data_IF_568812110527
#
_entry.id   IF_568812110527
#
_cell.length_a   1.000
_cell.length_b   1.000
_cell.length_c   1.000
_cell.angle_alpha   90.00
_cell.angle_beta   90.00
_cell.angle_gamma   90.00
#
_symmetry.space_group_name_H-M   'P 1'
#
loop_
_entity.id
_entity.type
_entity.pdbx_description
1 polymer ?
#
# COMPACT_ATOMS: atom_id res chain seq x y z
N UNK A 1 -2.24 42.88 -0.71
CA UNK A 1 -3.81 41.45 0.44
C UNK A 1 -4.83 41.14 -0.68
N UNK A 2 -4.85 40.55 -1.64
CA UNK A 2 -6.12 39.90 -2.13
C UNK A 2 -6.46 39.38 -1.21
N UNK A 3 -8.08 39.37 -1.04
CA UNK A 3 -8.71 38.57 0.01
C UNK A 3 -9.00 37.50 -1.02
N UNK A 4 -8.47 36.00 -1.29
CA UNK A 4 -9.43 35.23 -1.48
C UNK A 4 -10.78 35.25 -1.34
N UNK A 5 -11.56 34.91 -2.41
CA UNK A 5 -12.75 34.73 -1.75
C UNK A 5 -12.98 33.35 -1.64
N UNK A 6 -13.03 33.11 0.20
CA UNK A 6 -13.49 31.38 0.05
C UNK A 6 -14.52 31.32 0.05
N UNK A 7 -15.29 30.32 -1.10
CA UNK A 7 -16.41 29.93 -1.50
C UNK A 7 -16.72 28.74 0.13
N UNK A 8 -17.98 28.76 0.54
CA UNK A 8 -18.82 27.95 1.41
C UNK A 8 -18.52 26.33 0.44
N UNK A 9 -18.14 25.49 1.20
CA UNK A 9 -18.19 24.51 0.57
C UNK A 9 -19.51 23.72 0.52
N UNK A 10 -20.06 23.11 -0.37
CA UNK A 10 -21.29 22.23 -0.43
C UNK A 10 -21.65 21.34 0.04
N UNK A 11 -22.79 21.07 -0.07
CA UNK A 11 -23.69 19.94 1.23
C UNK A 11 -22.44 18.45 1.13
N UNK A 12 -22.37 17.68 1.82
CA UNK A 12 -22.26 16.44 1.94
C UNK A 12 -23.15 15.74 1.28
N UNK A 13 -22.90 14.60 -0.18
CA UNK A 13 -24.15 13.90 -0.86
C UNK A 13 -25.02 13.22 0.13
N UNK A 14 -26.15 12.92 0.04
CA UNK A 14 -27.20 11.97 0.90
C UNK A 14 -26.74 10.22 0.44
N UNK A 15 -26.04 10.10 -0.59
CA UNK A 15 -25.62 9.42 -1.69
C UNK A 15 -24.22 8.30 -0.88
N UNK A 16 -23.34 9.38 -0.06
CA UNK A 16 -22.33 8.72 0.03
C UNK A 16 -22.74 7.94 1.16
N UNK A 17 -21.94 6.41 1.40
CA UNK A 17 -22.14 5.47 1.87
C UNK A 17 -20.87 5.51 3.36
N UNK A 18 -21.75 5.55 4.49
CA UNK A 18 -20.73 5.40 5.64
C UNK A 18 -20.71 4.46 6.78
N UNK A 19 -20.42 3.61 6.38
CA UNK A 19 -19.66 2.28 6.68
C UNK A 19 -19.31 2.00 8.79
N UNK A 20 -20.33 1.62 9.55
CA UNK A 20 -19.88 2.43 10.87
C UNK A 20 -20.55 2.84 11.63
N UNK A 21 -21.56 3.92 10.59
CA UNK A 21 -21.99 4.98 11.39
C UNK A 21 -23.76 4.98 11.25
N UNK A 22 -24.37 5.13 12.31
CA UNK A 22 -25.67 5.47 11.84
C UNK A 22 -26.74 6.28 11.32
N UNK A 23 -25.80 7.54 11.52
CA UNK A 23 -26.50 8.69 10.81
C UNK A 23 -25.24 9.35 9.56
N UNK A 24 -25.82 9.49 8.56
CA UNK A 24 -24.96 10.16 7.35
C UNK A 24 -24.29 11.27 8.36
N UNK A 25 -23.20 11.88 7.89
CA UNK A 25 -22.50 12.76 8.06
C UNK A 25 -23.15 14.40 7.58
N UNK A 26 -23.02 15.44 7.95
CA UNK A 26 -23.22 16.64 7.28
C UNK A 26 -22.35 17.82 7.33
N UNK A 27 -22.58 18.59 6.21
CA UNK A 27 -21.41 19.93 6.38
C UNK A 27 -22.14 20.64 7.51
N UNK A 28 -23.20 20.62 8.14
CA UNK A 28 -23.64 21.18 9.10
C UNK A 28 -23.08 20.45 10.51
N UNK A 29 -22.71 19.00 10.54
CA UNK A 29 -22.01 18.67 11.86
C UNK A 29 -20.77 19.11 12.06
N UNK A 30 -19.95 19.55 10.69
CA UNK A 30 -18.61 20.08 10.61
C UNK A 30 -18.15 21.23 11.31
N UNK A 31 -19.19 22.19 11.00
CA UNK A 31 -19.27 24.02 11.69
C UNK A 31 -18.63 23.52 13.47
N UNK A 32 -18.01 24.78 13.39
CA UNK A 32 -17.67 25.03 14.63
C UNK A 32 -16.03 24.04 15.07
N UNK A 33 -15.01 23.62 13.86
CA UNK A 33 -14.05 23.30 13.93
C UNK A 33 -12.94 23.44 12.65
N UNK A 34 -11.93 24.36 12.80
CA UNK A 34 -11.72 23.54 11.53
C UNK A 34 -11.53 21.96 10.90
N UNK A 35 -11.97 22.05 9.59
CA UNK A 35 -12.01 20.38 8.88
C UNK A 35 -10.99 19.79 7.97
N UNK A 36 -10.28 18.75 7.83
CA UNK A 36 -9.15 18.56 6.62
C UNK A 36 -10.25 17.51 6.31
N UNK A 37 -10.49 17.86 4.83
CA UNK A 37 -11.43 16.62 3.98
C UNK A 37 -10.66 16.38 2.90
N UNK A 38 -10.68 14.40 3.10
CA UNK A 38 -9.62 13.95 1.62
C UNK A 38 -10.73 13.54 0.79
N UNK A 39 -10.53 13.85 -0.39
CA UNK A 39 -10.52 12.78 -1.62
C UNK A 39 -10.02 11.89 -2.10
N UNK A 40 -10.11 10.70 -1.77
CA UNK A 40 -8.67 9.69 -1.86
C UNK A 40 -9.52 8.52 -3.17
N UNK A 41 -8.42 7.60 -3.53
CA UNK A 41 -8.92 6.48 -3.42
C UNK A 41 -7.94 5.28 -2.87
N UNK A 42 -8.71 3.88 -2.54
CA UNK A 42 -8.19 3.02 -1.26
C UNK A 42 -6.54 2.55 -1.55
N UNK A 43 -6.63 2.08 -2.72
CA UNK A 43 -5.97 1.75 -3.77
C UNK A 43 -4.55 2.44 -4.06
N UNK A 44 -4.70 3.76 -3.63
CA UNK A 44 -3.45 4.60 -3.90
C UNK A 44 -2.56 4.72 -3.08
N UNK A 45 -1.37 4.53 -3.18
CA UNK A 45 -0.32 4.55 -2.31
C UNK A 45 -0.26 6.14 -1.35
N UNK A 46 -0.33 7.25 -2.03
CA UNK A 46 -0.55 8.72 -2.09
C UNK A 46 -1.94 9.13 -1.41
N UNK A 47 -3.07 8.19 -1.67
CA UNK A 47 -4.22 8.54 -0.81
C UNK A 47 -4.07 8.01 1.07
N UNK A 48 -3.11 6.82 0.33
CA UNK A 48 -2.63 6.43 1.97
C UNK A 48 -1.72 6.95 3.18
N UNK A 49 -0.63 8.05 2.08
CA UNK A 49 -0.06 8.30 2.82
C UNK A 49 -0.32 9.96 3.46
N UNK A 50 -1.70 10.56 2.59
CA UNK A 50 -2.25 11.40 3.62
C UNK A 50 -3.27 10.99 4.41
N UNK A 51 -3.94 9.76 4.80
CA UNK A 51 -4.00 9.19 5.68
C UNK A 51 -3.51 9.18 7.12
N UNK A 52 -1.98 8.81 6.75
CA UNK A 52 -1.66 8.96 7.59
C UNK A 52 -0.86 10.36 8.12
N UNK A 53 -0.70 11.13 7.14
CA UNK A 53 -0.46 12.42 7.44
C UNK A 53 -1.74 13.12 8.05
N UNK A 54 -2.87 12.73 8.20
CA UNK A 54 -3.95 13.12 8.96
C UNK A 54 -3.76 12.20 10.77
N UNK A 55 -3.87 11.06 10.56
CA UNK A 55 -3.32 10.72 11.44
C UNK A 55 -2.46 11.54 12.36
N UNK A 56 -1.13 11.64 12.11
CA UNK A 56 -0.58 12.16 12.98
C UNK A 56 -0.83 14.09 13.32
N UNK A 57 -1.61 14.73 12.28
CA UNK A 57 -2.25 15.80 13.08
C UNK A 57 -3.29 15.90 13.14
N UNK A 58 -3.55 14.83 13.47
CA UNK A 58 -4.72 14.49 14.70
C UNK A 58 -4.27 14.14 16.01
N UNK A 59 -3.02 13.83 16.20
CA UNK A 59 -2.53 13.06 17.39
C UNK A 59 -1.93 14.60 17.89
N UNK A 60 -1.55 16.01 17.04
CA UNK A 60 -1.10 17.10 17.39
C UNK A 60 -2.78 17.95 17.80
N UNK A 61 -3.50 18.17 17.02
CA UNK A 61 -4.64 19.03 16.91
C UNK A 61 -5.46 18.23 16.92
N UNK A 62 -5.84 17.31 18.07
CA UNK A 62 -7.28 16.36 17.31
C UNK A 62 -8.33 17.12 18.57
N UNK A 63 -8.19 17.92 19.63
CA UNK A 63 -8.70 18.59 20.34
C UNK A 63 -9.70 19.64 19.78
N UNK A 64 -9.20 20.16 18.56
CA UNK A 64 -9.28 21.74 17.42
C UNK A 64 -9.89 21.05 16.06
N UNK A 65 -9.22 19.97 15.71
CA UNK A 65 -8.89 19.81 14.04
C UNK A 65 -10.08 18.85 14.12
N UNK A 66 -10.68 18.70 12.89
CA UNK A 66 -11.87 17.23 13.11
C UNK A 66 -11.11 16.80 11.24
N UNK A 67 -10.99 15.87 11.02
CA UNK A 67 -10.92 15.22 9.58
C UNK A 67 -11.77 14.02 9.27
N UNK A 68 -11.83 14.24 7.98
CA UNK A 68 -13.14 13.00 7.41
C UNK A 68 -12.59 12.96 5.82
N UNK A 69 -12.57 11.49 5.47
CA UNK A 69 -11.84 11.12 4.21
C UNK A 69 -13.34 10.30 3.21
N UNK A 70 -13.60 10.66 2.18
CA UNK A 70 -14.47 10.42 1.32
C UNK A 70 -13.51 9.19 -0.04
N UNK A 71 -13.90 8.19 0.24
CA UNK A 71 -13.10 7.55 -0.78
C UNK A 71 -13.92 7.10 -2.40
N UNK A 72 -13.05 7.58 -3.12
CA UNK A 72 -13.89 7.14 -4.61
C UNK A 72 -13.23 6.18 -5.27
N UNK A 73 -14.04 5.15 -5.54
CA UNK A 73 -13.26 4.06 -6.32
C UNK A 73 -12.73 4.51 -7.32
N UNK A 74 -11.59 3.84 -8.11
CA UNK A 74 -10.51 3.46 -9.03
C UNK A 74 -11.44 2.58 -9.62
N UNK A 75 -10.86 1.40 -9.01
CA UNK A 75 -11.64 0.15 -9.49
C UNK A 75 -12.56 -0.26 -8.53
N UNK A 76 -13.57 -1.52 -9.56
CA UNK A 76 -14.55 -2.01 -9.33
C UNK A 76 -15.03 -2.65 -7.99
N UNK A 77 -13.72 -3.45 -7.63
CA UNK A 77 -13.61 -3.67 -5.99
C UNK A 77 -13.56 -2.84 -4.78
N UNK A 78 -13.40 -1.81 -5.63
CA UNK A 78 -13.22 -0.56 -4.29
C UNK A 78 -14.78 0.31 -3.56
N UNK A 79 -15.53 -0.31 -4.91
CA UNK A 79 -17.24 -0.21 -4.53
C UNK A 79 -17.60 -1.10 -3.47
N UNK A 80 -17.08 -1.86 -3.20
CA UNK A 80 -17.47 -2.75 -1.81
C UNK A 80 -16.60 -2.15 -0.51
N UNK A 81 -18.26 -1.72 0.30
CA UNK A 81 -17.49 -1.33 1.48
C UNK A 81 -16.80 -2.12 2.40
N UNK A 82 -16.54 -3.57 2.42
CA UNK A 82 -15.25 -4.04 3.00
C UNK A 82 -13.88 -3.80 2.47
N UNK A 83 -13.61 -2.93 1.53
CA UNK A 83 -12.27 -2.46 1.16
C UNK A 83 -12.25 -1.14 2.22
N UNK A 84 -13.07 -0.24 2.41
CA UNK A 84 -13.19 0.70 3.30
C UNK A 84 -13.15 0.47 4.18
N UNK A 85 -13.70 -0.85 5.01
CA UNK A 85 -13.28 -1.24 6.53
C UNK A 85 -11.91 -1.55 6.54
N UNK A 86 -11.45 -2.33 5.62
CA UNK A 86 -10.19 -3.40 5.83
C UNK A 86 -9.06 -1.91 5.72
N UNK A 87 -9.33 -0.77 5.08
CA UNK A 87 -8.60 0.23 4.87
C UNK A 87 -8.58 1.16 6.37
N UNK A 88 -9.23 1.44 6.76
CA UNK A 88 -9.82 1.36 8.15
C UNK A 88 -8.61 1.19 9.20
N UNK A 89 -9.11 -0.24 9.14
CA UNK A 89 -8.46 -1.16 10.03
C UNK A 89 -6.87 -1.20 10.18
N UNK A 90 -6.31 -1.20 8.79
CA UNK A 90 -5.27 -1.58 8.18
C UNK A 90 -4.54 -0.04 8.91
N UNK A 91 -4.85 1.11 8.80
CA UNK A 91 -4.30 2.15 9.05
C UNK A 91 -4.55 2.89 10.29
N UNK A 92 -5.34 1.77 11.22
CA UNK A 92 -5.72 2.17 12.59
C UNK A 92 -6.40 3.55 12.50
N UNK A 93 -7.10 4.46 11.56
CA UNK A 93 -7.78 5.47 11.48
C UNK A 93 -8.88 5.46 12.49
N UNK A 94 -8.38 7.07 13.36
CA UNK A 94 -9.50 7.33 14.39
C UNK A 94 -10.70 8.46 14.11
N UNK A 95 -11.22 8.68 12.30
CA UNK A 95 -11.62 9.53 12.10
C UNK A 95 -12.89 8.62 11.14
N UNK A 96 -13.92 9.57 10.51
CA UNK A 96 -14.94 8.91 9.49
C UNK A 96 -14.72 8.40 7.92
N UNK A 97 -14.70 7.45 7.36
CA UNK A 97 -14.60 7.60 6.28
C UNK A 97 -15.83 7.03 5.76
N UNK A 98 -16.12 7.98 4.70
CA UNK A 98 -17.32 7.41 3.41
C UNK A 98 -17.02 7.19 2.36
N UNK A 99 -17.72 5.90 1.49
CA UNK A 99 -17.54 5.43 0.06
C UNK A 99 -18.65 6.67 -0.87
N UNK A 100 -17.42 7.32 -1.54
CA UNK A 100 -18.84 7.44 -2.42
C UNK A 100 -18.55 6.97 -3.79
N UNK A 101 -18.99 6.28 -4.05
CA UNK A 101 -19.21 4.90 -5.09
C UNK A 101 -20.05 5.52 -6.65
N UNK A 102 -20.66 6.68 -6.41
CA UNK A 102 -21.12 7.47 -8.01
C UNK A 102 -19.86 8.68 -8.38
N UNK A 103 -19.13 8.74 -7.36
CA UNK A 103 -18.36 10.04 -7.46
C UNK A 103 -19.32 11.39 -7.93
N UNK A 104 -20.30 11.53 -6.56
CA UNK A 104 -20.96 12.22 -6.17
C UNK A 104 -20.71 13.75 -5.86
N UNK A 105 -20.02 13.59 -4.14
CA UNK A 105 -19.09 14.24 -3.63
C UNK A 105 -18.05 14.85 -4.51
N UNK A 106 -17.55 13.99 -4.95
CA UNK A 106 -16.18 14.23 -6.13
C UNK A 106 -16.63 15.24 -7.29
N UNK A 107 -17.94 14.89 -8.09
CA UNK A 107 -17.96 15.98 -8.57
C UNK A 107 -18.61 17.65 -8.60
N UNK A 108 -19.56 17.36 -7.50
CA UNK A 108 -20.13 18.65 -6.24
C UNK A 108 -18.57 19.18 -5.62
N UNK A 109 -17.75 18.69 -5.20
CA UNK A 109 -16.52 19.53 -5.03
C UNK A 109 -15.42 19.79 -6.09
N UNK A 110 -16.00 19.64 -7.22
CA UNK A 110 -15.08 19.68 -8.35
C UNK A 110 -13.81 19.70 -8.06
N UNK A 111 -13.88 17.96 -7.65
CA UNK A 111 -12.22 17.44 -7.36
C UNK A 111 -12.00 16.78 -9.10
N UNK A 112 -10.43 16.89 -9.37
CA UNK A 112 -9.83 16.45 -10.93
C UNK A 112 -8.95 15.37 -10.33
N UNK A 113 -8.63 15.26 -8.97
CA UNK A 113 -7.15 14.23 -9.05
C UNK A 113 -7.32 13.45 -7.40
N UNK A 114 -6.86 12.29 -7.22
CA UNK A 114 -6.51 12.04 -6.39
C UNK A 114 -4.88 11.86 -5.77
N UNK A 115 -4.44 11.86 -4.47
CA UNK A 115 -5.76 12.50 -3.32
C UNK A 115 -5.36 13.67 -3.40
N UNK A 116 -6.80 14.54 -3.20
CA UNK A 116 -7.22 16.01 -3.11
C UNK A 116 -7.47 16.54 -1.34
N UNK A 117 -7.07 17.36 -1.02
CA UNK A 117 -6.80 17.92 0.79
C UNK A 117 -7.75 19.16 0.28
N UNK A 118 -9.09 19.23 1.21
CA UNK A 118 -9.65 20.81 1.65
C UNK A 118 -9.75 20.95 2.85
N UNK A 119 -8.72 22.07 3.27
CA UNK A 119 -9.18 22.72 3.86
C UNK A 119 -9.56 23.80 4.54
N UNK A 120 -11.00 23.37 5.25
CA UNK A 120 -12.32 24.21 5.85
C UNK A 120 -11.77 24.32 6.90
N UNK A 121 -12.04 25.93 7.08
CA UNK A 121 -12.57 26.92 8.05
C UNK A 121 -13.73 26.21 9.36
N UNK A 122 -13.86 26.87 10.83
CA UNK A 122 -15.17 26.33 11.19
C UNK A 122 -16.57 26.74 10.90
N UNK A 123 -16.74 27.84 10.26
CA UNK A 123 -18.17 27.92 8.79
C UNK A 123 -18.43 27.09 8.10
N UNK A 124 -16.96 26.20 7.59
CA UNK A 124 -17.17 25.34 6.85
C UNK A 124 -16.90 25.96 5.33
N UNK A 125 -16.22 27.14 5.23
CA UNK A 125 -15.41 27.69 3.72
C UNK A 125 -14.06 27.00 3.47
N UNK A 126 -14.19 26.84 2.12
CA UNK A 126 -12.95 25.85 2.00
C UNK A 126 -12.08 27.34 1.88
N UNK A 127 -10.38 26.92 2.85
CA UNK A 127 -9.36 28.25 2.69
C UNK A 127 -8.35 27.78 1.59
N UNK A 128 -8.38 26.60 1.55
CA UNK A 128 -6.98 25.58 0.64
C UNK A 128 -7.28 24.22 0.34
N UNK A 129 -6.76 24.24 -1.31
CA UNK A 129 -6.80 22.80 -1.78
C UNK A 129 -5.32 22.44 -1.99
N UNK A 130 -5.09 21.63 -1.44
CA UNK A 130 -3.81 20.40 -1.92
C UNK A 130 -4.06 19.61 -2.83
N UNK A 131 -3.41 19.13 -3.86
CA UNK A 131 -3.35 18.20 -5.00
C UNK A 131 -2.32 17.09 -4.86
N UNK A 132 -2.57 16.02 -4.65
CA UNK A 132 -1.78 14.75 -4.63
C UNK A 132 -1.20 14.88 -2.98
N UNK A 133 0.46 14.22 -3.09
CA UNK A 133 1.00 13.94 -1.92
C UNK A 133 2.17 14.57 -1.66
N UNK A 134 2.34 16.06 -0.83
CA UNK A 134 3.45 16.46 -0.70
C UNK A 134 4.16 16.86 0.62
N UNK A 135 5.04 17.45 0.80
CA UNK A 135 5.27 17.03 2.21
C UNK A 135 4.43 17.50 3.56
N UNK A 136 4.67 16.25 4.37
CA UNK A 136 3.42 16.57 6.05
C UNK A 136 4.09 18.03 6.48
N UNK A 137 5.34 18.51 6.06
CA UNK A 137 5.34 19.75 7.22
C UNK A 137 4.99 20.97 6.44
N UNK A 138 4.69 20.89 5.23
CA UNK A 138 3.68 22.36 4.80
C UNK A 138 2.43 21.98 4.89
N UNK A 139 1.77 20.88 5.13
CA UNK A 139 0.49 20.71 5.44
C UNK A 139 0.34 20.63 7.12
N UNK A 140 1.41 20.78 7.81
CA UNK A 140 1.32 21.11 9.12
C UNK A 140 1.25 22.48 9.27
N UNK A 141 1.93 23.46 8.73
CA UNK A 141 1.88 24.86 8.81
C UNK A 141 0.74 25.21 8.28
N UNK A 142 0.37 25.02 7.04
CA UNK A 142 -0.88 25.29 6.67
C UNK A 142 -2.31 25.12 7.75
N UNK A 143 -2.40 23.72 8.15
CA UNK A 143 -3.21 23.17 9.45
C UNK A 143 -2.92 24.19 10.76
N UNK A 144 -1.60 24.52 10.98
CA UNK A 144 -1.19 25.56 12.63
C UNK A 144 -1.99 26.87 11.97
N UNK A 145 -1.59 26.59 11.06
CA UNK A 145 -2.41 28.48 10.13
C UNK A 145 -3.93 28.92 10.62
N UNK A 146 -4.31 27.19 9.60
CA UNK A 146 -5.92 27.21 10.00
C UNK A 146 -6.64 27.56 11.23
N UNK A 147 -6.28 26.61 12.45
CA UNK A 147 -6.23 26.16 13.79
C UNK A 147 -6.24 27.55 14.26
N UNK A 148 -4.96 28.17 13.97
CA UNK A 148 -4.72 29.75 14.73
C UNK A 148 -6.02 30.78 14.07
N UNK A 149 -6.48 30.66 13.36
CA UNK A 149 -7.59 31.36 12.54
C UNK A 149 -8.89 31.26 13.44
N UNK A 150 -9.04 29.72 13.96
CA UNK A 150 -10.31 29.45 15.00
C UNK A 150 -10.69 30.49 16.03
N UNK A 151 -12.44 30.74 16.00
CA UNK A 151 -12.35 31.30 17.48
C UNK A 151 -12.29 30.81 18.56
N UNK A 152 -12.03 31.05 19.98
CA UNK A 152 -11.89 29.93 20.93
C UNK A 152 -13.16 29.20 21.49
N UNK A 153 -14.68 29.71 20.94
CA UNK A 153 -15.69 29.25 21.07
C UNK A 153 -15.64 28.16 20.21
N UNK A 154 -14.90 27.79 18.85
CA UNK A 154 -15.13 26.47 17.94
C UNK A 154 -13.98 25.53 18.84
N UNK A 155 -12.71 26.15 19.61
CA UNK A 155 -11.91 25.23 20.14
C UNK A 155 -12.59 23.88 21.67
N UNK A 156 -14.06 24.65 22.05
CA UNK A 156 -14.58 23.73 23.19
C UNK A 156 -15.61 22.88 22.52
N UNK A 157 -15.17 21.44 22.63
CA UNK A 157 -16.33 20.76 22.92
C UNK A 157 -16.59 19.78 21.46
N UNK A 158 -15.61 19.51 20.64
CA UNK A 158 -16.08 18.28 19.67
C UNK A 158 -14.80 17.29 19.29
N UNK A 159 -14.94 16.60 20.26
CA UNK A 159 -14.23 15.26 19.99
C UNK A 159 -15.37 13.95 19.95
N UNK A 160 -15.93 14.17 19.02
CA UNK A 160 -17.15 13.19 18.80
C UNK A 160 -17.24 12.70 17.52
N UNK A 161 -16.55 13.41 16.46
CA UNK A 161 -16.03 12.79 15.49
C UNK A 161 -14.75 12.06 15.47
N UNK A 162 -13.77 12.35 15.88
CA UNK A 162 -12.62 11.79 16.13
C UNK A 162 -12.71 11.06 17.25
N UNK A 163 -12.12 9.84 16.94
CA UNK A 163 -12.30 8.92 18.35
C UNK A 163 -13.47 8.22 18.41
N UNK A 164 -14.27 7.61 17.37
CA UNK A 164 -14.53 6.57 17.08
C UNK A 164 -13.90 5.67 17.78
N UNK A 165 -14.00 4.78 18.36
CA UNK A 165 -13.34 3.90 19.05
C UNK A 165 -12.81 2.77 18.38
N UNK A 166 -11.25 2.86 17.92
CA UNK A 166 -10.71 2.11 16.93
C UNK A 166 -11.95 0.83 17.16
N UNK A 167 -12.13 0.58 15.75
CA UNK A 167 -13.03 -0.85 15.71
C UNK A 167 -12.05 -2.16 15.93
N UNK A 168 -12.44 -2.35 16.85
CA UNK A 168 -11.48 -3.26 17.98
C UNK A 168 -11.55 -4.63 16.75
N UNK A 169 -10.22 -4.38 15.97
CA UNK A 169 -10.11 -5.75 15.47
C UNK A 169 -9.84 -6.69 16.35
N UNK A 170 -10.22 -7.82 15.84
CA UNK A 170 -10.20 -9.09 16.86
C UNK A 170 -8.56 -9.12 16.93
N UNK A 171 -8.06 -9.31 17.98
CA UNK A 171 -6.93 -9.79 18.75
C UNK A 171 -6.71 -11.34 17.77
N UNK A 172 -6.40 -10.71 16.19
CA UNK A 172 -6.00 -12.11 15.87
C UNK A 172 -4.52 -11.88 15.59
N UNK A 173 -3.90 -13.84 15.39
CA UNK A 173 -2.44 -13.71 15.24
C UNK A 173 -1.62 -13.23 14.34
N UNK A 174 -2.06 -13.01 13.21
CA UNK A 174 -2.26 -12.13 11.89
C UNK A 174 -3.29 -11.02 11.85
N UNK A 175 -1.96 -9.74 11.21
CA UNK A 175 -3.31 -8.51 10.79
C UNK A 175 -2.70 -8.11 9.38
N UNK A 176 -3.30 -8.11 8.56
CA UNK A 176 -3.39 -7.72 6.85
C UNK A 176 -1.85 -8.11 6.84
N UNK A 177 -1.67 -9.61 6.83
CA UNK A 177 0.01 -10.04 5.83
C UNK A 177 -0.19 -10.04 4.39
N UNK A 178 0.97 -9.32 4.11
CA UNK A 178 1.31 -8.38 2.72
C UNK A 178 2.50 -9.32 1.94
N UNK A 179 3.56 -9.55 2.99
CA UNK A 179 4.49 -10.56 1.67
C UNK A 179 5.13 -11.50 2.73
N UNK A 180 5.61 -12.61 1.54
CA UNK A 180 6.06 -13.72 2.65
C UNK A 180 7.65 -13.71 2.05
N UNK A 181 8.32 -14.34 2.09
CA UNK A 181 9.60 -15.16 1.45
C UNK A 181 10.04 -16.45 2.34
N UNK A 182 10.01 -17.07 1.37
CA UNK A 182 10.47 -18.73 1.84
C UNK A 182 12.35 -18.94 1.69
N UNK A 183 12.51 -19.12 3.23
CA UNK A 183 14.01 -20.10 3.03
C UNK A 183 13.92 -21.55 3.65
N UNK A 184 15.06 -22.13 3.68
CA UNK A 184 15.34 -23.63 4.48
C UNK A 184 14.69 -23.53 5.17
N UNK A 185 13.50 -24.48 5.28
CA UNK A 185 12.63 -24.70 6.07
C UNK A 185 11.90 -24.00 6.94
N UNK A 186 11.95 -22.45 6.66
CA UNK A 186 11.25 -21.17 7.33
C UNK A 186 10.53 -20.82 6.18
N UNK A 187 9.75 -19.90 6.83
CA UNK A 187 9.04 -18.86 6.02
C UNK A 187 9.30 -17.30 6.84
N UNK A 188 9.25 -16.34 6.15
CA UNK A 188 9.22 -15.52 6.92
C UNK A 188 7.83 -14.44 6.22
N UNK A 189 7.54 -13.85 7.33
CA UNK A 189 5.74 -13.02 7.01
C UNK A 189 5.96 -11.71 7.47
N UNK A 190 5.42 -11.04 6.32
CA UNK A 190 5.43 -9.53 6.62
C UNK A 190 3.62 -9.06 7.40
N UNK A 191 3.76 -9.08 8.72
CA UNK A 191 2.30 -8.97 9.53
C UNK A 191 2.52 -7.62 9.64
N UNK A 192 2.64 -6.43 8.47
CA UNK A 192 1.82 -5.58 8.01
C UNK A 192 0.59 -4.28 8.84
N UNK A 193 -0.47 -5.46 9.64
CA UNK A 193 -1.09 -4.32 10.29
C UNK A 193 -0.78 -4.72 12.21
N UNK A 194 0.12 -5.77 12.39
CA UNK A 194 0.97 -5.29 13.53
C UNK A 194 2.34 -4.96 13.38
N UNK A 195 2.81 -4.51 11.92
CA UNK A 195 3.69 -3.69 12.29
C UNK A 195 5.31 -4.61 12.42
N UNK A 196 5.28 -5.76 12.26
CA UNK A 196 6.55 -6.72 12.46
C UNK A 196 6.64 -7.36 11.31
N UNK A 197 7.77 -8.29 11.80
CA UNK A 197 7.79 -9.74 10.94
C UNK A 197 7.73 -10.63 11.61
N UNK A 198 7.49 -11.91 10.95
CA UNK A 198 7.07 -13.07 11.34
C UNK A 198 8.17 -14.34 11.16
N UNK A 199 8.97 -14.85 11.25
CA UNK A 199 9.79 -16.47 11.36
C UNK A 199 8.99 -17.53 11.99
N UNK A 200 8.45 -18.28 10.75
CA UNK A 200 7.91 -19.59 11.22
C UNK A 200 8.71 -20.50 10.34
N UNK A 201 8.24 -21.51 11.37
CA UNK A 201 7.95 -22.62 10.72
C UNK A 201 6.93 -22.91 9.59
N UNK A 202 6.97 -24.28 8.79
CA UNK A 202 5.93 -24.55 7.58
C UNK A 202 4.69 -25.32 8.03
N UNK A 203 4.68 -25.28 9.36
CA UNK A 203 3.33 -25.98 10.34
C UNK A 203 2.64 -24.44 10.72
N UNK A 204 3.67 -22.86 10.57
CA UNK A 204 2.67 -21.72 11.47
C UNK A 204 3.29 -21.87 12.58
N UNK A 205 4.33 -22.59 13.10
CA UNK A 205 4.85 -21.89 14.58
C UNK A 205 5.69 -21.02 14.38
N UNK A 206 5.36 -19.59 15.51
CA UNK A 206 6.24 -18.70 15.45
C UNK A 206 7.51 -18.88 16.45
N UNK A 207 8.79 -18.82 15.61
CA UNK A 207 9.98 -19.34 16.06
C UNK A 207 10.79 -17.93 16.78
N UNK A 208 10.83 -16.79 15.81
CA UNK A 208 10.96 -15.39 15.91
C UNK A 208 9.82 -14.09 15.46
N UNK A 209 9.79 -13.51 16.31
CA UNK A 209 9.28 -11.78 15.97
C UNK A 209 10.19 -10.97 15.69
N UNK A 210 10.72 -10.01 14.80
CA UNK A 210 11.71 -8.99 14.82
C UNK A 210 10.58 -7.78 14.85
N UNK A 211 10.82 -6.68 15.46
CA UNK A 211 9.65 -5.28 15.73
C UNK A 211 8.48 -5.54 17.09
N UNK A 212 9.31 -4.82 17.65
CA UNK A 212 8.30 -4.66 18.72
C UNK A 212 6.48 -4.47 18.24
N UNK A 213 6.04 -4.49 17.39
CA UNK A 213 4.79 -4.04 17.06
C UNK A 213 4.73 -2.71 17.26
N UNK A 214 5.34 -1.65 17.52
CA UNK A 214 4.80 -0.14 17.74
C UNK A 214 5.62 0.32 16.33
N UNK A 215 4.12 1.19 15.98
CA UNK A 215 3.95 2.30 14.71
C UNK A 215 5.19 2.84 14.71
N UNK A 216 6.75 2.46 14.68
CA UNK A 216 7.44 4.06 14.51
C UNK A 216 8.91 3.45 13.88
N UNK A 217 9.60 3.82 14.01
CA UNK A 217 11.11 4.26 13.12
C UNK A 217 12.30 3.80 14.10
N UNK A 218 12.55 2.71 14.41
CA UNK A 218 13.68 2.12 15.41
C UNK A 218 14.72 0.84 14.89
N UNK A 219 16.07 1.16 14.63
CA UNK A 219 16.70 -0.23 14.90
C UNK A 219 17.28 -0.74 16.03
N UNK A 220 17.87 -1.78 16.09
CA UNK A 220 18.30 -2.18 17.25
C UNK A 220 18.11 -3.90 17.17
N UNK A 221 17.69 -4.36 18.16
CA UNK A 221 17.17 -5.85 18.39
C UNK A 221 15.66 -6.21 18.14
N UNK A 222 15.95 -7.41 17.83
CA UNK A 222 14.19 -7.66 17.21
C UNK A 222 13.14 -6.98 18.40
N UNK A 223 13.40 -7.16 19.84
CA UNK A 223 12.16 -6.67 20.77
C UNK A 223 12.41 -5.21 20.75
N UNK A 224 13.19 -4.26 20.37
CA UNK A 224 13.45 -3.20 20.37
C UNK A 224 13.01 -2.02 18.86
N UNK A 225 13.25 -3.01 17.84
CA UNK A 225 13.38 -2.51 16.89
C UNK A 225 11.78 -2.12 16.46
N UNK A 226 11.40 -0.98 15.55
CA UNK A 226 10.56 -1.24 15.06
C UNK A 226 9.85 -0.51 13.26
N UNK A 227 9.03 -1.23 13.07
CA UNK A 227 8.41 -0.95 11.69
C UNK A 227 7.38 0.23 11.74
N UNK A 228 6.65 0.79 10.24
CA UNK A 228 5.68 1.11 9.82
C UNK A 228 4.75 0.62 9.23
N UNK A 229 4.02 -0.56 8.87
CA UNK A 229 3.38 -1.19 7.65
C UNK A 229 4.38 -1.54 7.01
N UNK A 230 5.28 -2.84 7.51
CA UNK A 230 6.10 -3.44 6.16
C UNK A 230 5.35 -3.99 5.46
N UNK A 231 5.93 -4.22 3.77
CA UNK A 231 5.13 -4.26 3.25
C UNK A 231 5.81 -5.53 2.18
N UNK A 232 7.07 -5.31 2.03
CA UNK A 232 7.71 -5.96 0.72
C UNK A 232 8.97 -6.98 1.55
N UNK A 233 9.71 -8.10 1.41
CA UNK A 233 10.18 -9.40 1.70
C UNK A 233 11.07 -9.55 0.77
N UNK A 234 12.67 -9.43 0.74
CA UNK A 234 13.54 -10.67 0.54
C UNK A 234 14.33 -11.35 0.58
N UNK A 235 14.57 -12.32 0.83
CA UNK A 235 15.84 -13.50 1.31
C UNK A 235 16.94 -13.22 0.20
N UNK A 236 17.81 -13.27 1.15
CA UNK A 236 19.55 -13.33 0.68
C UNK A 236 20.37 -13.90 1.66
N UNK A 237 20.54 -15.59 1.43
CA UNK A 237 21.41 -15.75 2.22
C UNK A 237 20.74 -16.03 3.91
N UNK A 238 21.39 -15.09 4.66
CA UNK A 238 21.14 -14.88 5.95
C UNK A 238 20.86 -13.55 6.38
N UNK A 239 20.25 -12.51 5.12
CA UNK A 239 19.56 -11.55 5.61
C UNK A 239 18.36 -11.50 5.31
N UNK A 240 17.38 -11.01 5.51
CA UNK A 240 16.32 -10.60 5.30
C UNK A 240 16.16 -9.18 4.98
N UNK A 241 15.93 -8.73 3.72
CA UNK A 241 15.24 -7.27 3.28
C UNK A 241 14.09 -7.25 3.71
N UNK A 242 13.55 -5.95 4.42
CA UNK A 242 12.24 -5.48 4.51
C UNK A 242 12.47 -4.12 3.95
N UNK A 243 10.87 -3.97 3.04
CA UNK A 243 10.58 -2.55 2.44
C UNK A 243 9.39 -2.14 3.25
N UNK A 244 10.36 -1.27 4.44
CA UNK A 244 9.53 -0.57 5.83
C UNK A 244 8.67 0.89 4.75
N UNK A 245 7.60 0.26 4.21
CA UNK A 245 6.87 1.53 3.57
C UNK A 245 6.53 2.39 4.35
N UNK A 246 5.69 2.64 5.14
CA UNK A 246 4.95 3.52 6.02
C UNK A 246 6.15 4.39 6.56
N UNK A 247 7.39 3.79 6.76
CA UNK A 247 8.85 4.89 7.25
C UNK A 247 9.36 5.09 5.54
N UNK A 248 8.82 4.93 4.30
CA UNK A 248 9.89 5.49 3.26
C UNK A 248 11.30 4.70 3.40
N UNK A 249 11.23 3.05 4.24
CA UNK A 249 12.41 2.85 4.60
C UNK A 249 13.35 1.55 3.71
N UNK A 250 14.00 1.41 3.36
CA UNK A 250 14.74 0.13 3.33
C UNK A 250 15.47 -0.33 4.85
N UNK A 251 14.63 -1.80 5.05
CA UNK A 251 15.59 -2.09 6.53
C UNK A 251 16.66 -3.63 5.99
N UNK A 252 17.56 -4.10 6.78
CA UNK A 252 17.89 -5.43 6.69
C UNK A 252 17.94 -6.15 8.07
N UNK A 253 17.57 -7.28 8.15
CA UNK A 253 17.46 -8.40 9.76
C UNK A 253 18.66 -9.54 8.92
N UNK A 254 19.29 -9.31 10.02
CA UNK A 254 20.49 -10.11 10.67
C UNK A 254 19.70 -11.59 10.92
N UNK A 255 19.60 -12.19 10.05
CA UNK A 255 18.89 -13.99 10.90
C UNK A 255 20.02 -14.42 11.59
N UNK A 256 20.93 -14.48 11.54
CA UNK A 256 22.21 -14.93 13.07
C UNK A 256 22.06 -14.81 14.22
N UNK A 257 22.06 -12.83 14.53
CA UNK A 257 21.76 -12.10 14.99
C UNK A 257 20.34 -11.48 15.66
N UNK A 258 19.20 -11.69 14.28
CA UNK A 258 18.16 -11.03 14.86
C UNK A 258 17.95 -9.37 14.86
N UNK A 259 19.21 -9.03 14.46
CA UNK A 259 19.12 -7.30 14.78
C UNK A 259 19.03 -6.96 13.40
N UNK A 260 18.34 -5.55 13.44
CA UNK A 260 17.54 -4.99 12.41
C UNK A 260 17.89 -3.57 12.62
N UNK A 261 18.59 -3.13 10.77
CA UNK A 261 19.47 -2.12 10.88
C UNK A 261 18.50 -1.56 9.51
N UNK A 262 18.93 -0.04 9.48
CA UNK A 262 18.57 1.16 8.44
C UNK A 262 19.29 0.91 7.24
N UNK A 263 19.24 0.63 5.85
CA UNK A 263 19.93 0.88 4.62
C UNK A 263 20.19 2.04 4.04
N UNK A 264 18.76 2.36 4.15
CA UNK A 264 18.41 3.81 3.94
C UNK A 264 16.95 4.17 3.88
N UNK A 265 16.57 5.66 4.52
CA UNK A 265 15.09 6.23 4.81
C UNK A 265 15.52 6.91 5.84
N UNK A 266 14.85 7.47 6.77
CA UNK A 266 15.15 8.56 7.41
C UNK A 266 13.75 8.70 8.24
N UNK A 267 12.75 7.52 7.65
CA UNK A 267 11.17 7.76 8.78
C UNK A 267 10.26 8.50 8.87
N UNK A 268 10.68 9.81 7.73
CA UNK A 268 10.02 11.04 7.45
C UNK A 268 9.64 11.60 6.33
N UNK A 269 9.38 10.53 5.69
CA UNK A 269 8.45 10.58 4.23
C UNK A 269 9.88 10.71 3.34
N UNK A 270 9.77 10.84 2.11
CA UNK A 270 10.36 10.76 0.52
C UNK A 270 12.03 11.49 1.08
N UNK A 271 12.87 10.87 0.68
CA UNK A 271 14.40 11.06 1.35
C UNK A 271 15.39 10.76 -0.16
N UNK A 272 16.72 11.55 -0.02
CA UNK A 272 17.39 10.89 -0.82
C UNK A 272 18.39 9.74 -0.62
N UNK A 273 18.45 8.58 -1.08
CA UNK A 273 19.67 7.65 -0.73
C UNK A 273 20.17 7.12 -1.84
N UNK A 274 21.49 8.02 -2.52
CA UNK A 274 22.14 7.73 -3.90
C UNK A 274 21.30 8.64 -4.55
N UNK A 275 21.51 8.12 -5.33
CA UNK A 275 20.94 9.04 -6.59
C UNK A 275 19.51 8.97 -6.72
N UNK A 276 18.35 7.80 -6.93
CA UNK A 276 17.07 8.24 -6.64
C UNK A 276 16.75 8.64 -4.74
N UNK A 277 15.32 8.80 -4.52
CA UNK A 277 14.56 9.23 -3.30
C UNK A 277 14.34 7.75 -3.03
N UNK A 278 14.13 7.68 -1.83
CA UNK A 278 13.46 6.26 -1.35
C UNK A 278 11.90 6.87 -0.65
N UNK A 279 10.82 6.60 -1.50
CA UNK A 279 9.41 7.04 -1.27
C UNK A 279 8.71 5.54 -1.08
N UNK A 280 8.09 5.07 -0.67
CA UNK A 280 6.89 4.41 -0.13
C UNK A 280 7.70 3.04 -0.88
N UNK A 281 8.76 2.46 -0.79
CA UNK A 281 9.30 0.97 -1.20
C UNK A 281 8.04 -0.25 -0.96
N UNK A 282 7.69 -0.97 -1.81
CA UNK A 282 6.86 -1.46 -1.41
C UNK A 282 6.69 -3.41 -2.07
N UNK A 283 8.07 -3.67 -3.28
CA UNK A 283 7.97 -5.40 -3.12
C UNK A 283 9.41 -5.05 -3.20
N UNK A 284 9.98 -6.12 -3.00
CA UNK A 284 11.26 -6.53 -3.06
C UNK A 284 12.24 -7.93 -3.73
N UNK A 285 13.41 -7.81 -4.02
CA UNK A 285 13.78 -8.73 -5.04
C UNK A 285 15.22 -8.68 -5.00
N UNK A 286 16.09 -9.77 -3.78
CA UNK A 286 17.27 -10.05 -3.84
C UNK A 286 18.33 -10.33 -5.00
N UNK A 287 19.29 -10.26 -5.38
CA UNK A 287 20.33 -11.02 -5.99
C UNK A 287 21.47 -10.94 -5.49
N UNK A 288 22.53 -11.39 -6.40
CA UNK A 288 23.68 -11.40 -5.76
C UNK A 288 24.75 -10.37 -4.80
N UNK A 289 24.12 -8.98 -5.62
CA UNK A 289 24.75 -7.43 -5.47
C UNK A 289 23.73 -6.83 -5.15
N UNK A 290 22.57 -6.81 -5.69
CA UNK A 290 21.91 -5.63 -5.73
C UNK A 290 20.49 -6.22 -5.24
N UNK A 291 19.56 -5.05 -4.57
CA UNK A 291 18.40 -5.42 -4.33
C UNK A 291 17.71 -4.48 -5.20
N UNK A 292 16.69 -5.51 -5.83
CA UNK A 292 15.91 -4.43 -7.05
C UNK A 292 14.39 -3.90 -5.67
N UNK A 293 13.84 -2.44 -5.87
CA UNK A 293 13.02 -2.26 -5.28
C UNK A 293 11.59 -1.49 -6.37
N UNK A 294 10.27 -1.85 -5.94
CA UNK A 294 9.28 -1.16 -6.09
C UNK A 294 9.08 -0.05 -5.77
N UNK A 295 9.26 1.03 -6.13
CA UNK A 295 8.90 2.16 -5.45
C UNK A 295 7.55 2.56 -5.89
N UNK A 296 6.59 2.83 -5.21
CA UNK A 296 5.18 3.23 -5.16
C UNK A 296 5.01 3.97 -4.95
N UNK A 297 5.64 5.32 -3.91
CA UNK A 297 5.23 6.68 -4.37
C UNK A 297 5.98 6.99 -5.23
N UNK A 298 6.87 6.91 -6.40
CA UNK A 298 7.39 7.41 -7.09
C UNK A 298 7.18 7.41 -8.66
N UNK A 299 6.66 6.35 -8.54
CA UNK A 299 6.24 4.50 -10.07
C UNK A 299 7.70 4.74 -10.41
N UNK A 300 8.74 4.16 -9.75
CA UNK A 300 9.82 4.04 -10.37
C UNK A 300 10.14 2.42 -9.87
N UNK A 301 11.09 2.05 -10.65
CA UNK A 301 11.71 0.14 -10.14
C UNK A 301 13.00 1.00 -10.22
N UNK A 302 14.36 0.68 -8.94
CA UNK A 302 15.29 0.84 -8.20
C UNK A 302 16.39 -0.10 -7.76
N UNK A 303 17.25 -0.13 -7.61
CA UNK A 303 18.17 -0.75 -7.44
C UNK A 303 19.01 -0.28 -6.38
N UNK A 304 19.25 -0.97 -5.27
CA UNK A 304 20.14 -0.96 -3.73
C UNK A 304 21.38 -2.03 -4.44
N UNK A 305 22.79 -0.92 -4.43
CA UNK A 305 23.74 -1.57 -4.50
C UNK A 305 24.19 -2.45 -3.23
N UNK A 306 24.00 -3.28 -2.97
CA UNK A 306 24.54 -3.97 -1.74
C UNK A 306 26.27 -3.96 -1.09
N UNK A 307 26.96 -3.30 -1.96
CA UNK A 307 28.29 -3.13 -1.52
C UNK A 307 28.61 -1.91 -1.13
N UNK A 308 28.30 -0.93 -2.53
CA UNK A 308 28.29 0.43 -2.18
C UNK A 308 27.45 1.27 -0.95
N UNK A 309 26.23 0.70 -0.92
CA UNK A 309 25.10 1.32 -0.20
C UNK A 309 24.45 2.65 -0.88
N UNK A 310 24.26 2.55 -1.99
CA UNK A 310 23.73 3.34 -2.84
C UNK A 310 22.50 2.80 -3.74
N UNK A 311 21.45 3.51 -3.36
CA UNK A 311 20.21 3.49 -4.22
C UNK A 311 19.81 3.90 -5.51
N UNK A 312 19.74 3.44 -6.92
CA UNK A 312 19.76 4.44 -8.18
C UNK A 312 18.53 3.49 -8.94
N UNK A 313 17.74 4.86 -9.37
CA UNK A 313 16.69 4.23 -10.67
C UNK A 313 17.51 3.47 -11.71
N UNK A 314 16.66 2.54 -12.04
CA UNK A 314 16.84 1.54 -12.87
C UNK A 314 16.34 1.79 -13.80
N UNK A 315 14.18 1.80 -13.69
CA UNK A 315 13.37 2.21 -14.92
C UNK A 315 12.55 2.97 -14.05
N UNK A 316 11.89 3.72 -15.02
CA UNK A 316 10.91 4.81 -14.73
C UNK A 316 11.34 5.77 -14.20
N UNK A 317 10.08 6.95 -15.53
CA UNK A 317 10.48 8.27 -15.40
C UNK A 317 9.81 8.98 -14.27
N UNK A 318 8.74 8.41 -13.77
CA UNK A 318 8.29 8.55 -12.38
C UNK A 318 6.62 8.95 -12.50
N UNK A 319 6.44 9.57 -13.84
CA UNK A 319 5.05 10.07 -14.92
C UNK A 319 4.24 8.25 -13.97
N UNK A 320 2.78 9.00 -13.56
CA UNK A 320 1.74 7.65 -13.51
C UNK A 320 1.42 7.54 -14.95
N UNK A 321 1.68 6.76 -15.69
CA UNK A 321 1.70 6.05 -16.84
C UNK A 321 1.66 4.23 -16.98
N UNK A 322 1.33 3.50 -18.13
CA UNK A 322 1.92 1.99 -18.68
C UNK A 322 2.47 2.73 -19.93
N UNK A 323 3.80 3.38 -19.97
CA UNK A 323 4.08 2.96 -20.96
C UNK A 323 6.22 2.57 -21.62
N UNK A 324 5.66 1.28 -22.66
CA UNK A 324 7.04 0.95 -23.00
C UNK A 324 7.90 1.86 -23.29
N UNK A 325 9.51 1.51 -23.21
CA UNK A 325 10.83 1.61 -24.04
C UNK A 325 11.65 1.55 -23.39
N UNK A 326 12.86 2.61 -23.36
CA UNK A 326 14.22 2.79 -22.71
C UNK A 326 13.85 2.77 -20.87
N UNK A 327 14.62 2.22 -20.22
CA UNK A 327 14.01 1.96 -18.97
C UNK A 327 13.77 3.64 -18.02
N UNK A 328 14.64 4.35 -18.13
CA UNK A 328 14.13 5.81 -17.65
C UNK A 328 13.13 6.35 -18.08
N UNK A 329 13.08 6.12 -19.47
CA UNK A 329 11.78 7.09 -20.05
C UNK A 329 10.26 6.51 -20.22
N UNK A 330 10.28 5.30 -19.85
CA UNK A 330 9.42 4.01 -19.36
C UNK A 330 8.74 4.52 -18.28
N UNK A 331 7.21 4.09 -18.13
CA UNK A 331 6.31 4.79 -16.59
C UNK A 331 5.90 3.62 -16.67
N UNK A 332 5.41 3.47 -15.29
CA UNK A 332 4.97 2.86 -14.18
C UNK A 332 3.72 3.39 -13.54
N UNK A 333 2.23 2.53 -12.99
CA UNK A 333 1.69 3.02 -12.58
C UNK A 333 1.42 2.65 -10.84
N UNK A 334 2.28 2.94 -9.69
CA UNK A 334 2.39 2.18 -8.67
C UNK A 334 3.05 0.64 -8.55
N UNK A 335 4.31 0.34 -8.96
CA UNK A 335 4.94 -0.69 -8.87
C UNK A 335 4.97 -1.69 -7.50
N UNK A 336 4.58 -3.06 -6.98
CA UNK A 336 4.58 -3.22 -6.14
C UNK A 336 5.25 -4.51 -5.62
N UNK A 337 4.83 -5.52 -6.49
CA UNK A 337 5.85 -6.84 -6.82
C UNK A 337 7.06 -7.27 -7.42
N UNK A 338 7.70 -7.74 -7.37
CA UNK A 338 8.98 -7.88 -8.01
C UNK A 338 9.33 -9.59 -8.29
N UNK A 339 9.70 -10.07 -9.09
CA UNK A 339 10.43 -11.63 -9.68
C UNK A 339 11.19 -11.27 -10.24
N UNK A 340 12.58 -12.06 -10.29
CA UNK A 340 13.79 -11.66 -10.97
C UNK A 340 14.16 -13.31 -11.35
N UNK A 341 14.01 -13.55 -12.88
CA UNK A 341 14.85 -14.37 -13.66
C UNK A 341 15.80 -14.12 -14.46
N UNK A 342 16.89 -14.39 -14.07
CA UNK A 342 18.24 -14.28 -14.93
C UNK A 342 18.56 -12.71 -14.88
N UNK A 343 18.42 -11.98 -16.28
CA UNK A 343 18.44 -10.65 -16.56
C UNK A 343 17.18 -10.06 -16.51
N UNK A 344 16.25 -10.57 -16.36
CA UNK A 344 14.52 -10.16 -16.77
C UNK A 344 14.00 -10.10 -15.22
N UNK A 345 13.88 -8.69 -14.77
CA UNK A 345 12.67 -8.31 -13.52
C UNK A 345 11.44 -8.13 -13.91
N UNK A 346 10.56 -9.43 -13.51
CA UNK A 346 9.06 -9.11 -13.71
C UNK A 346 8.72 -8.05 -12.99
N UNK A 347 7.65 -7.18 -12.85
CA UNK A 347 7.09 -6.09 -12.55
C UNK A 347 5.04 -6.60 -12.12
N UNK A 348 5.01 -6.41 -10.94
CA UNK A 348 3.41 -6.05 -10.91
C UNK A 348 3.08 -4.87 -10.59
N UNK A 349 2.69 -3.78 -11.85
CA UNK A 349 2.34 -2.73 -12.02
C UNK A 349 0.98 -2.31 -11.70
N UNK A 350 0.59 -2.08 -10.03
CA UNK A 350 -0.80 -2.28 -9.23
C UNK A 350 -1.85 -1.15 -9.68
N UNK A 351 -1.52 -0.46 -9.83
CA UNK A 351 -2.64 1.00 -10.31
C UNK A 351 -2.78 0.54 -11.50
N UNK A 352 -1.96 0.18 -12.76
CA UNK A 352 -1.76 -0.16 -13.81
C UNK A 352 -2.54 -1.20 -14.44
N UNK A 353 -2.83 -2.33 -13.65
CA UNK A 353 -3.98 -3.44 -13.96
C UNK A 353 -2.66 -4.36 -14.18
N UNK A 354 -1.20 -4.16 -13.95
CA UNK A 354 -0.59 -4.81 -15.73
C UNK A 354 0.90 -5.40 -14.94
N UNK A 355 1.19 -6.43 -15.90
CA UNK A 355 2.42 -7.22 -15.62
C UNK A 355 3.32 -6.96 -16.42
N UNK A 356 4.10 -6.63 -16.24
CA UNK A 356 6.03 -5.83 -16.23
C UNK A 356 7.03 -6.42 -16.84
N UNK A 357 7.88 -6.47 -17.81
CA UNK A 357 9.37 -7.19 -17.85
C UNK A 357 10.42 -6.12 -17.98
N UNK A 358 11.39 -5.99 -17.07
CA UNK A 358 12.23 -4.85 -17.35
C UNK A 358 13.55 -5.98 -17.38
N UNK A 359 14.49 -5.42 -18.72
CA UNK A 359 15.43 -6.49 -19.11
C UNK A 359 16.39 -5.73 -18.51
N UNK A 360 17.12 -6.39 -17.72
CA UNK A 360 18.54 -5.08 -17.28
C UNK A 360 19.38 -4.99 -17.60
N UNK A 361 19.93 -5.57 -19.04
CA UNK A 361 21.03 -5.65 -19.93
C UNK A 361 21.19 -4.28 -20.39
N UNK A 362 20.11 -4.09 -20.97
CA UNK A 362 19.47 -3.06 -21.49
C UNK A 362 18.47 -2.04 -21.51
N UNK A 363 17.83 -2.43 -20.44
CA UNK A 363 16.97 -1.40 -19.72
C UNK A 363 16.14 -1.49 -20.22
N UNK A 364 15.46 -2.30 -21.44
CA UNK A 364 14.01 -2.12 -22.09
C UNK A 364 13.21 -2.44 -21.08
N UNK A 365 11.78 -1.96 -21.20
CA UNK A 365 11.04 -2.03 -20.16
C UNK A 365 9.89 -2.58 -21.03
N UNK A 366 8.89 -3.71 -21.17
CA UNK A 366 7.95 -4.30 -22.08
C UNK A 366 6.53 -4.78 -21.08
N UNK A 367 5.57 -4.44 -21.39
CA UNK A 367 3.99 -4.72 -21.05
C UNK A 367 4.24 -6.17 -21.66
N UNK A 368 3.79 -6.82 -20.05
CA UNK A 368 3.11 -8.61 -21.00
C UNK A 368 2.11 -8.54 -21.13
N UNK A 369 1.11 -8.02 -19.91
CA UNK A 369 -0.18 -8.43 -19.38
C UNK A 369 -0.55 -6.47 -19.27
N UNK A 370 -1.87 -6.36 -19.26
CA UNK A 370 -2.41 -4.65 -19.15
C UNK A 370 -2.85 -3.90 -20.13
N UNK A 371 -3.34 -3.32 -20.48
CA UNK A 371 -3.88 -2.39 -21.76
C UNK A 371 -3.94 -0.57 -21.60
N UNK A 372 -3.84 -0.37 -20.45
CA UNK A 372 -4.30 0.78 -19.37
C UNK A 372 -4.46 1.22 -18.28
N UNK A 373 -3.70 1.90 -17.81
CA UNK A 373 -4.32 2.50 -16.14
C UNK A 373 -5.84 2.21 -15.66
N UNK A 374 -6.84 2.39 -16.56
CA UNK A 374 -7.90 2.31 -16.94
C UNK A 374 -8.87 0.90 -17.05
N UNK A 375 -7.62 0.30 -17.95
CA UNK A 375 -8.41 -1.01 -18.68
C UNK A 375 -8.35 -1.91 -17.50
N UNK A 376 -8.46 -2.48 -16.74
CA UNK A 376 -8.66 -3.38 -16.01
C UNK A 376 -10.01 -4.36 -15.61
N UNK A 377 -9.96 -5.47 -15.21
CA UNK A 377 -11.05 -6.26 -15.25
C UNK A 377 -11.34 -7.40 -14.48
N UNK A 378 -11.45 -8.52 -15.24
CA UNK A 378 -11.15 -10.11 -14.88
C UNK A 378 -11.84 -11.12 -16.35
N UNK A 379 -10.66 -11.32 -16.83
CA UNK A 379 -10.49 -11.76 -18.16
C UNK A 379 -9.68 -12.23 -17.99
N UNK A 380 -9.27 -13.47 -18.47
CA UNK A 380 -8.82 -14.85 -18.97
C UNK A 380 -8.67 -14.76 -20.06
N UNK A 381 -7.46 -14.92 -20.68
CA UNK A 381 -6.99 -15.49 -22.63
C UNK A 381 -5.61 -15.25 -22.61
N UNK A 382 -5.18 -14.75 -23.96
CA UNK A 382 -4.13 -13.94 -24.60
C UNK A 382 -3.74 -13.09 -23.68
N UNK A 383 -2.49 -12.65 -23.68
CA UNK A 383 -2.18 -11.15 -22.91
C UNK A 383 -2.74 -9.80 -23.54
N UNK A 384 -3.30 -10.19 -24.91
CA UNK A 384 -3.50 -8.72 -25.70
C UNK A 384 -5.02 -8.37 -24.56
N UNK A 385 -5.68 -9.66 -24.72
CA UNK A 385 -7.15 -9.74 -23.84
C UNK A 385 -7.49 -10.21 -22.32
N UNK A 386 -6.62 -10.08 -21.70
CA UNK A 386 -6.27 -10.70 -20.42
C UNK A 386 -6.86 -9.27 -19.22
N UNK A 387 -7.82 -9.31 -18.63
CA UNK A 387 -7.41 -8.47 -18.03
C UNK A 387 -7.52 -8.99 -16.32
N UNK A 388 -6.54 -7.89 -15.72
CA UNK A 388 -6.18 -7.98 -14.17
C UNK A 388 -6.87 -6.86 -13.47
N UNK A 389 -7.01 -6.88 -12.22
CA UNK A 389 -7.38 -5.74 -11.54
C UNK A 389 -6.60 -5.54 -10.27
N UNK A 390 -5.43 -4.14 -10.06
CA UNK A 390 -5.40 -4.16 -9.20
C UNK A 390 -4.31 -5.34 -7.99
N UNK A 391 -3.62 -6.02 -9.07
CA UNK A 391 -2.68 -7.03 -8.66
C UNK A 391 -1.30 -6.92 -7.92
N UNK A 392 -1.31 -7.28 -6.96
CA UNK A 392 -0.38 -6.60 -5.49
C UNK A 392 0.89 -7.43 -5.81
N UNK A 393 1.21 -8.51 -5.90
CA UNK A 393 2.06 -9.64 -6.27
C UNK A 393 2.41 -10.37 -7.22
N UNK A 394 3.55 -11.36 -7.45
CA UNK A 394 4.23 -11.71 -8.32
C UNK A 394 5.44 -13.01 -7.65
N UNK A 395 5.10 -13.81 -7.93
CA UNK A 395 6.14 -15.48 -7.94
C UNK A 395 6.09 -16.17 -8.82
N UNK A 396 7.32 -16.61 -9.04
CA UNK A 396 7.93 -17.44 -10.59
C UNK A 396 8.23 -18.77 -9.60
N UNK A 397 6.98 -19.81 -10.94
CA UNK A 397 7.56 -20.90 -10.47
C UNK A 397 8.67 -21.66 -10.65
N UNK A 398 9.13 -22.58 -9.44
CA UNK A 398 10.67 -23.26 -9.63
C UNK A 398 10.81 -24.01 -10.68
N UNK A 399 9.78 -24.82 -11.30
CA UNK A 399 10.50 -25.42 -12.14
C UNK A 399 9.63 -25.61 -13.38
N UNK A 400 8.86 -24.21 -13.91
CA UNK A 400 7.92 -24.18 -14.98
C UNK A 400 8.63 -22.57 -15.04
N UNK A 401 8.42 -22.21 -16.60
CA UNK A 401 8.59 -21.11 -16.96
C UNK A 401 6.83 -20.50 -16.89
N UNK A 402 6.52 -20.20 -15.35
CA UNK A 402 4.80 -19.57 -15.12
C UNK A 402 5.44 -18.51 -13.71
N UNK A 403 4.41 -17.69 -14.34
CA UNK A 403 4.46 -16.86 -13.08
C UNK A 403 2.91 -16.57 -12.39
N UNK A 404 3.09 -17.13 -11.23
CA UNK A 404 2.01 -16.51 -10.49
C UNK A 404 1.56 -15.29 -10.54
N UNK A 405 0.67 -15.03 -9.97
CA UNK A 405 0.18 -13.52 -10.08
C UNK A 405 -1.08 -13.54 -8.80
N UNK A 406 -1.16 -12.70 -7.53
CA UNK A 406 -2.22 -12.40 -6.56
C UNK A 406 -2.77 -10.91 -7.44
N UNK A 407 -4.48 -11.28 -8.07
CA UNK A 407 -5.04 -10.58 -8.76
C UNK A 407 -5.76 -9.90 -7.53
N UNK A 408 -5.37 -9.20 -6.77
CA UNK A 408 -6.08 -8.60 -5.65
C UNK A 408 -7.75 -8.14 -5.57
N UNK A 409 -7.88 -7.35 -6.25
CA UNK A 409 -8.90 -6.14 -6.73
C UNK A 409 -10.28 -7.70 -7.20
N UNK A 410 -9.79 -8.67 -7.88
CA UNK A 410 -10.80 -9.60 -8.24
C UNK A 410 -10.23 -10.62 -7.11
N UNK A 411 -9.96 -10.80 -6.23
CA UNK A 411 -10.08 -11.91 -4.86
C UNK A 411 -9.23 -12.84 -5.25
N UNK A 412 -8.45 -13.65 -6.31
CA UNK A 412 -8.04 -14.79 -7.10
C UNK A 412 -6.78 -14.78 -7.34
N UNK A 413 -6.05 -15.72 -7.80
CA UNK A 413 -5.07 -16.49 -8.24
C UNK A 413 -4.69 -16.50 -9.89
N UNK A 414 -4.12 -15.79 -10.14
CA UNK A 414 -4.09 -15.99 -11.58
C UNK A 414 -2.55 -16.52 -12.06
N UNK A 415 -2.38 -17.37 -13.33
CA UNK A 415 -1.25 -17.49 -14.16
C UNK A 415 -1.14 -16.86 -15.38
N UNK A 416 0.39 -17.03 -15.58
CA UNK A 416 1.10 -16.20 -16.96
C UNK A 416 2.33 -17.16 -17.24
N UNK A 417 1.85 -18.31 -18.66
CA UNK A 417 3.03 -18.88 -18.68
C UNK A 417 3.76 -17.56 -19.79
N UNK A 418 5.49 -17.83 -20.01
CA UNK A 418 6.28 -16.97 -19.67
C UNK A 418 6.77 -17.85 -21.38
N UNK A 419 6.87 -16.81 -22.22
CA UNK A 419 7.64 -16.93 -23.88
C UNK A 419 6.26 -16.96 -24.68
N UNK A 420 5.08 -16.25 -24.24
CA UNK A 420 3.96 -16.87 -25.30
C UNK A 420 2.32 -16.88 -24.68
N UNK A 421 3.16 -16.91 -23.45
CA UNK A 421 1.61 -17.86 -22.67
C UNK A 421 0.18 -16.87 -22.35
N UNK A 422 -1.31 -17.89 -22.30
CA UNK A 422 -2.09 -17.28 -21.76
C UNK A 422 -2.25 -16.69 -20.34
N UNK A 423 -3.25 -15.92 -20.14
CA UNK A 423 -3.46 -15.12 -18.59
C UNK A 423 -4.53 -16.16 -18.22
N UNK A 424 -4.53 -17.10 -17.16
CA UNK A 424 -5.44 -18.06 -16.64
C UNK A 424 -5.33 -18.07 -15.14
N UNK A 425 -7.05 -17.92 -14.90
CA UNK A 425 -7.60 -17.84 -13.60
C UNK A 425 -7.35 -19.24 -13.00
N UNK A 426 -7.03 -19.60 -11.15
CA UNK A 426 -6.44 -20.67 -11.02
C UNK A 426 -7.33 -20.86 -9.80
N UNK A 427 -8.42 -21.70 -10.05
CA UNK A 427 -9.37 -22.68 -9.51
C UNK A 427 -8.88 -22.39 -8.28
N UNK A 428 -8.85 -21.81 -7.01
CA UNK A 428 -8.91 -22.28 -6.04
C UNK A 428 -10.83 -22.94 -5.24
N UNK A 429 -10.68 -23.71 -4.06
CA UNK A 429 -12.14 -24.08 -3.20
C UNK A 429 -12.34 -22.91 -2.88
N UNK A 430 -11.99 -22.13 -2.90
CA UNK A 430 -12.46 -20.64 -1.77
C UNK A 430 -11.79 -19.34 -2.09
N UNK A 431 -12.98 -18.46 -2.29
CA UNK A 431 -12.50 -16.93 -2.67
C UNK A 431 -11.45 -16.40 -1.43
N UNK A 432 -10.85 -15.40 -2.34
CA UNK A 432 -9.45 -14.78 -1.69
C UNK A 432 -10.08 -13.32 -0.93
N UNK A 433 -9.10 -13.07 -0.22
CA UNK A 433 -9.63 -11.59 -0.03
C UNK A 433 -8.38 -10.79 0.01
N UNK A 434 -8.80 -9.34 -1.56
CA UNK A 434 -7.33 -9.10 -1.85
C UNK A 434 -6.03 -9.40 -1.11
N UNK A 435 -5.73 -10.38 -1.73
CA UNK A 435 -4.42 -10.93 -1.76
C UNK A 435 -3.05 -9.77 -2.20
N UNK A 436 -2.42 -9.70 -0.85
CA UNK A 436 -1.12 -8.62 -1.18
C UNK A 436 -0.21 -9.94 -1.78
N UNK A 437 0.07 -10.94 -1.01
CA UNK A 437 1.92 -10.97 -1.26
C UNK A 437 1.75 -12.71 -2.25
N UNK A 438 2.62 -13.03 -2.34
CA UNK A 438 2.69 -14.81 -2.97
C UNK A 438 4.20 -15.26 -2.98
N UNK A 439 4.41 -16.71 -2.66
CA UNK A 439 5.55 -16.89 -2.93
C UNK A 439 5.55 -18.10 -2.96
N UNK A 440 6.98 -18.63 -4.31
CA UNK A 440 6.66 -19.96 -4.25
C UNK A 440 7.97 -20.92 -3.31
N UNK A 441 7.49 -22.01 -2.67
CA UNK A 441 8.72 -22.65 -2.07
C UNK A 441 8.64 -23.90 -1.35
N UNK A 442 9.37 -25.12 -1.06
CA UNK A 442 8.78 -25.81 -0.34
C UNK A 442 7.81 -26.97 -1.38
N UNK A 443 7.57 -26.88 -2.32
CA UNK A 443 6.86 -27.60 -3.53
C UNK A 443 5.66 -26.60 -3.46
N UNK A 444 5.62 -25.55 -2.73
CA UNK A 444 4.18 -24.81 -3.06
C UNK A 444 4.15 -23.59 -3.00
N UNK A 445 2.89 -22.74 -3.34
CA UNK A 445 2.25 -21.87 -3.75
C UNK A 445 1.79 -21.49 -1.98
N UNK A 446 2.69 -19.79 -1.28
CA UNK A 446 2.17 -19.57 -0.25
C UNK A 446 1.64 -18.26 -0.41
N UNK A 447 0.24 -17.89 -0.02
CA UNK A 447 -0.44 -17.06 -0.42
C UNK A 447 -1.05 -16.67 1.30
N UNK A 448 -0.14 -14.52 1.25
CA UNK A 448 -1.27 -13.51 2.08
C UNK A 448 -2.40 -13.68 1.56
N UNK A 449 -3.55 -14.10 2.18
CA UNK A 449 -4.67 -13.41 2.20
C UNK A 449 -4.66 -12.63 3.10
N UNK A 450 -4.94 -11.09 2.63
CA UNK A 450 -4.35 -9.79 3.51
C UNK A 450 -6.09 -9.54 4.24
N UNK A 451 -6.88 -9.75 3.56
CA UNK A 451 -8.15 -9.36 4.22
C UNK A 451 -8.75 -10.37 5.00
N UNK A 452 -8.37 -11.28 4.94
CA UNK A 452 -8.80 -12.78 5.80
C UNK A 452 -7.79 -12.94 7.06
N UNK A 453 -6.67 -11.83 7.03
CA UNK A 453 -5.74 -11.89 8.01
C UNK A 453 -5.13 -13.89 8.21
N UNK A 454 -4.88 -13.79 6.72
CA UNK A 454 -4.66 -15.77 6.76
C UNK A 454 -3.22 -16.11 5.95
N UNK A 455 -2.70 -17.08 6.73
CA UNK A 455 -1.48 -17.72 5.39
C UNK A 455 -2.09 -18.71 5.07
N UNK A 456 -1.97 -19.00 3.88
CA UNK A 456 -2.95 -19.83 3.01
C UNK A 456 -1.40 -20.98 1.95
N UNK A 457 -1.39 -22.39 2.54
CA UNK A 457 -0.41 -23.41 1.66
C UNK A 457 -1.33 -23.91 0.34
N UNK A 458 -0.61 -23.90 -0.87
CA UNK A 458 -1.21 -23.95 -1.90
C UNK A 458 0.11 -25.30 -2.15
N UNK A 459 -0.43 -26.76 -1.94
CA UNK A 459 0.62 -27.83 -2.47
C UNK A 459 0.27 -28.02 -3.83
N UNK A 460 2.14 -28.05 -4.43
CA UNK A 460 2.12 -28.37 -6.02
C UNK A 460 2.24 -29.60 -6.34
N UNK A 461 2.16 -30.01 -5.50
CA UNK A 461 1.49 -31.80 -6.19
C UNK A 461 0.56 -32.58 -6.65
N UNK A 462 -0.66 -31.76 -5.68
CA UNK A 462 -2.20 -32.19 -5.37
C UNK A 462 -3.11 -31.12 -5.47
N UNK A 463 -2.37 -30.04 -5.51
CA UNK A 463 -3.75 -28.52 -5.89
C UNK A 463 -4.28 -28.21 -4.46
N UNK A 464 -4.21 -28.94 -3.40
CA UNK A 464 -4.67 -28.90 -2.49
C UNK A 464 -4.40 -27.32 -1.39
N UNK A 465 -5.59 -26.58 -1.21
CA UNK A 465 -5.36 -25.67 -0.89
C UNK A 465 -5.71 -25.90 0.62
N UNK A 466 -4.54 -25.30 1.62
CA UNK A 466 -4.62 -25.46 2.93
C UNK A 466 -4.60 -23.94 4.03
N UNK A 467 -5.34 -23.66 5.47
CA UNK A 467 -5.03 -22.83 6.33
C UNK A 467 -3.83 -23.41 6.79
N UNK A 468 -2.72 -22.23 7.39
CA UNK A 468 -1.55 -22.49 8.17
C UNK A 468 -1.90 -21.76 9.27
N UNK A 469 -2.07 -22.28 10.35
CA UNK A 469 -2.70 -22.02 11.49
C UNK A 469 -1.47 -21.03 12.51
N UNK A 470 -0.87 -19.97 11.41
CA UNK A 470 0.40 -19.05 12.26
C UNK A 470 -0.35 -18.25 13.92
N UNK A 471 0.17 -19.50 15.02
CA UNK A 471 0.49 -18.70 16.16
C UNK A 471 -1.02 -18.89 16.56
N UNK A 472 -1.60 -19.65 16.05
CA UNK A 472 -3.24 -20.13 16.27
C UNK A 472 -3.17 -21.09 17.65
#
# INVERSE_FOLDING_TARGET
MNATMTTAAPELSDRLAWPGRAQALRMADLRGAPTVLLFGCASSAWTRQRLDDMSRLLRRHGDVLQAVALLVPRFDAERDPRHLQQLQSEHALGFPLALDADWTAWQQFGIESWPTLLLLDAEGRERRRLVGAGPVGELAELVQALVAEAPEAAQKDKTALNGNKRGAMPDLPLSFPTAIAIGQGKLYLADTGHHRILECDFNGRILRQFGSGAYDYLDGNASVAAFRRPQGLALQRETLFVADTGNHALRRIDLRSGEVHTLCGNGDGPSQAGTATIDQPCGLQASSSHLYVAMAGDNRICAYDLSKGVLETVAGSGFFAINDGNGLFAAFAQPTGLALRQDVLYVCDAAGSSIRAVYLRDQRVQTLVGQGPYDFGNIDGPRSIARLQWPRAIALDPHDPLLWIADAGNDRICTLRLGGGVVSGYSLPQRLHNPGGIACGDDALWIADTGAHALLRLDGRDGTLRHVPVGE
#
